data_IF_893589495698
#
_entry.id   IF_893589495698
#
_cell.length_a   1.000
_cell.length_b   1.000
_cell.length_c   1.000
_cell.angle_alpha   90.00
_cell.angle_beta   90.00
_cell.angle_gamma   90.00
#
_symmetry.space_group_name_H-M   'P 1'
#
loop_
_entity.id
_entity.type
_entity.pdbx_description
1 polymer ?
#
# COMPACT_ATOMS: atom_id res chain seq x y z
N UNK A 1 17.58 -1.23 10.24
CA UNK A 1 17.64 -2.50 10.64
C UNK A 1 16.82 -2.83 12.38
N UNK A 2 15.72 -3.01 12.04
CA UNK A 2 14.28 -3.21 13.09
C UNK A 2 14.96 -4.25 14.28
N UNK A 3 15.38 -3.68 15.53
CA UNK A 3 15.68 -5.12 16.37
C UNK A 3 14.25 -5.45 16.66
N UNK A 4 14.39 -6.74 16.91
CA UNK A 4 13.27 -7.94 17.35
C UNK A 4 11.85 -7.28 16.88
N UNK A 5 12.23 -7.42 15.25
CA UNK A 5 11.08 -7.74 14.49
C UNK A 5 11.10 -9.11 14.15
N UNK A 6 9.78 -9.58 14.39
CA UNK A 6 9.78 -10.75 14.10
C UNK A 6 8.36 -11.20 12.67
N UNK A 7 9.01 -12.04 11.72
CA UNK A 7 8.37 -12.25 10.80
C UNK A 7 7.16 -13.16 11.03
N UNK A 8 5.86 -12.98 10.48
CA UNK A 8 5.05 -13.97 10.62
C UNK A 8 5.04 -14.89 9.96
N UNK A 9 4.80 -14.18 9.14
CA UNK A 9 3.91 -14.75 7.49
C UNK A 9 3.79 -14.14 6.15
N UNK A 10 4.37 -14.73 5.17
CA UNK A 10 4.44 -14.69 3.68
C UNK A 10 2.98 -15.41 3.08
N UNK A 11 2.24 -14.27 2.63
CA UNK A 11 0.96 -14.52 2.15
C UNK A 11 1.05 -14.61 0.64
N UNK A 12 0.42 -15.42 -0.05
CA UNK A 12 0.72 -15.40 -1.65
C UNK A 12 -1.15 -15.52 -1.98
N UNK A 13 -1.46 -15.07 -3.39
CA UNK A 13 -2.54 -15.25 -3.53
C UNK A 13 -2.64 -15.06 -5.29
N UNK A 14 -3.72 -15.29 -5.79
CA UNK A 14 -4.03 -15.20 -7.21
C UNK A 14 -4.79 -14.12 -7.48
N UNK A 15 -4.27 -13.00 -8.05
CA UNK A 15 -5.21 -11.77 -8.24
C UNK A 15 -5.69 -11.50 -9.20
N UNK A 16 -5.65 -12.20 -10.02
CA UNK A 16 -6.83 -12.41 -11.49
C UNK A 16 -7.26 -13.82 -11.66
N UNK A 17 -8.37 -13.27 -12.17
CA UNK A 17 -9.35 -14.89 -12.42
C UNK A 17 -8.75 -15.96 -13.44
N UNK A 18 -7.74 -15.53 -13.71
CA UNK A 18 -6.54 -16.73 -14.90
C UNK A 18 -5.76 -17.56 -13.97
N UNK A 19 -5.27 -16.97 -12.64
CA UNK A 19 -4.07 -17.63 -11.61
C UNK A 19 -2.54 -17.23 -12.38
N UNK A 20 -2.86 -16.01 -12.98
CA UNK A 20 -1.72 -16.10 -13.85
C UNK A 20 -0.61 -14.93 -13.42
N UNK A 21 -1.19 -14.14 -12.40
CA UNK A 21 -0.81 -13.03 -11.35
C UNK A 21 -0.48 -13.47 -9.59
N UNK A 22 0.73 -13.64 -9.69
CA UNK A 22 0.51 -13.65 -7.98
C UNK A 22 0.42 -12.21 -6.72
N UNK A 23 -0.10 -12.02 -6.15
CA UNK A 23 0.44 -10.80 -5.39
C UNK A 23 0.44 -11.58 -3.97
N UNK A 24 1.83 -10.57 -3.25
CA UNK A 24 2.51 -10.79 -2.06
C UNK A 24 2.22 -9.98 -1.10
N UNK A 25 1.83 -10.52 0.03
CA UNK A 25 1.76 -9.71 1.49
C UNK A 25 2.30 -10.50 2.45
N UNK A 26 3.00 -9.81 3.18
CA UNK A 26 3.41 -10.37 4.78
C UNK A 26 3.29 -9.89 6.20
N UNK A 27 3.44 -10.05 7.15
CA UNK A 27 3.12 -9.86 8.44
C UNK A 27 3.93 -10.12 9.40
N UNK A 28 4.52 -9.33 9.78
CA UNK A 28 5.85 -8.70 10.82
C UNK A 28 5.23 -8.06 12.28
N UNK A 29 5.57 -8.82 12.96
CA UNK A 29 5.80 -8.01 14.47
C UNK A 29 6.82 -7.34 14.84
N UNK A 30 6.57 -5.97 15.33
CA UNK A 30 7.75 -4.68 15.71
C UNK A 30 7.71 -4.48 17.14
N UNK A 31 8.06 -5.61 18.03
CA UNK A 31 7.84 -5.05 19.22
C UNK A 31 8.47 -4.07 20.12
N UNK A 32 9.16 -3.58 19.95
CA UNK A 32 10.05 -2.00 20.78
C UNK A 32 9.59 -1.09 19.70
N UNK A 33 8.65 -1.15 18.35
CA UNK A 33 8.05 0.01 17.87
C UNK A 33 6.21 -0.20 18.28
N UNK A 34 6.02 -1.39 19.16
CA UNK A 34 4.81 -1.79 19.78
C UNK A 34 3.38 -1.65 18.03
N UNK A 35 4.10 -2.41 17.02
CA UNK A 35 3.55 -2.28 15.72
C UNK A 35 3.03 -3.26 15.11
N UNK A 36 2.31 -4.21 14.21
CA UNK A 36 1.68 -4.80 13.24
C UNK A 36 1.94 -4.35 11.86
N UNK A 37 3.26 -5.32 11.19
CA UNK A 37 3.56 -4.49 9.93
C UNK A 37 2.85 -5.62 8.71
N UNK A 38 2.64 -4.60 7.99
CA UNK A 38 2.01 -5.42 6.72
C UNK A 38 3.04 -4.88 5.46
N UNK A 39 2.94 -5.93 4.52
CA UNK A 39 3.84 -5.07 3.10
C UNK A 39 3.16 -5.94 2.19
N UNK A 40 2.70 -5.34 1.34
CA UNK A 40 2.55 -5.31 -0.22
C UNK A 40 3.81 -5.13 -1.23
N UNK A 41 3.69 -6.70 -2.15
CA UNK A 41 4.71 -6.35 -3.40
C UNK A 41 3.86 -5.98 -4.25
N UNK A 42 4.64 -5.13 -5.34
CA UNK A 42 4.27 -4.63 -6.65
C UNK A 42 4.22 -5.65 -7.36
N UNK A 43 3.83 -6.16 -8.49
CA UNK A 43 3.84 -7.06 -9.79
C UNK A 43 5.36 -6.14 -10.69
N UNK A 44 5.63 -6.87 -11.45
CA UNK A 44 6.88 -6.60 -12.36
C UNK A 44 5.76 -5.98 -13.59
N UNK A 45 4.37 -6.81 -13.61
CA UNK A 45 3.67 -6.69 -15.06
C UNK A 45 2.94 -4.97 -14.75
N UNK A 46 3.12 -4.75 -13.76
CA UNK A 46 1.72 -3.38 -13.26
C UNK A 46 2.29 -2.38 -14.24
N UNK A 47 4.31 -2.44 -14.23
CA UNK A 47 5.29 -1.38 -14.80
C UNK A 47 4.72 -1.62 -16.35
N UNK A 48 4.38 -2.62 -17.00
CA UNK A 48 4.52 -2.64 -18.34
C UNK A 48 2.62 -2.62 -18.67
N UNK A 49 1.60 -2.64 -17.76
CA UNK A 49 0.11 -2.08 -17.74
C UNK A 49 0.67 -0.56 -17.91
N UNK A 50 1.26 0.20 -16.48
CA UNK A 50 0.97 1.13 -16.53
C UNK A 50 1.83 2.21 -17.96
N UNK A 51 2.66 1.26 -18.98
CA UNK A 51 3.09 2.11 -19.68
C UNK A 51 2.36 2.10 -20.92
N UNK A 52 1.35 0.46 -21.15
CA UNK A 52 0.82 0.73 -22.64
C UNK A 52 -0.51 1.22 -22.23
N UNK A 53 -0.80 2.43 -21.55
CA UNK A 53 -2.03 3.20 -21.41
C UNK A 53 -3.27 2.40 -20.72
N UNK A 54 -3.04 1.77 -19.48
CA UNK A 54 -4.13 2.11 -18.67
C UNK A 54 -5.32 1.22 -18.42
N UNK A 55 -6.23 0.83 -19.86
CA UNK A 55 -7.43 0.57 -19.53
C UNK A 55 -7.91 -0.54 -18.99
N UNK A 56 -6.75 -1.13 -18.56
CA UNK A 56 -7.23 -2.56 -17.41
C UNK A 56 -7.34 -1.73 -15.67
N UNK A 57 -7.24 -0.34 -15.80
CA UNK A 57 -7.39 0.15 -14.39
C UNK A 57 -9.03 0.88 -14.64
N UNK A 58 -9.24 0.98 -15.36
CA UNK A 58 -10.66 2.04 -15.95
C UNK A 58 -11.96 1.68 -15.28
N UNK A 59 -11.99 0.04 -15.36
CA UNK A 59 -13.30 -0.27 -14.84
C UNK A 59 -13.33 -0.12 -13.12
N UNK A 60 -14.06 0.32 -12.60
CA UNK A 60 -14.30 0.49 -11.23
C UNK A 60 -15.57 0.19 -10.27
N UNK A 61 -15.20 0.05 -9.15
CA UNK A 61 -16.36 -0.59 -8.60
C UNK A 61 -16.29 0.28 -6.90
N UNK A 62 -17.70 0.41 -6.37
CA UNK A 62 -17.88 1.01 -5.28
C UNK A 62 -16.64 0.00 -4.14
N UNK A 63 -16.13 1.07 -3.05
CA UNK A 63 -15.63 0.67 -2.38
C UNK A 63 -15.95 1.20 -0.89
N UNK A 64 -15.75 0.16 0.12
CA UNK A 64 -16.31 0.32 1.33
C UNK A 64 -16.45 1.71 2.32
N UNK A 65 -14.56 2.16 1.86
CA UNK A 65 -14.19 3.10 2.24
C UNK A 65 -14.91 4.74 1.74
N UNK A 66 -15.51 4.35 0.68
CA UNK A 66 -16.31 5.55 0.25
C UNK A 66 -15.68 5.65 -1.21
N UNK A 67 -16.91 6.08 -2.65
CA UNK A 67 -16.21 6.16 -3.75
C UNK A 67 -16.34 5.70 -4.06
N UNK A 68 -15.14 5.20 -5.52
CA UNK A 68 -15.11 3.96 -6.18
C UNK A 68 -13.43 3.70 -6.54
N UNK A 69 -13.13 2.71 -6.59
CA UNK A 69 -11.55 2.14 -6.41
C UNK A 69 -11.25 1.42 -8.05
N UNK A 70 -10.19 1.09 -8.84
CA UNK A 70 -9.88 0.74 -9.39
C UNK A 70 -10.35 -1.35 -9.39
N UNK A 71 -11.04 -1.72 -10.37
CA UNK A 71 -11.79 -3.02 -10.18
C UNK A 71 -10.45 -4.31 -10.10
N UNK A 72 -8.83 -3.58 -11.02
CA UNK A 72 -8.23 -4.69 -10.61
C UNK A 72 -7.36 -4.46 -9.41
N UNK A 73 -6.94 -3.55 -8.58
CA UNK A 73 -6.94 -3.15 -7.25
C UNK A 73 -7.30 -3.73 -6.50
N UNK A 74 -8.81 -3.44 -6.65
CA UNK A 74 -9.51 -4.35 -5.58
C UNK A 74 -9.34 -6.27 -5.48
N UNK A 75 -10.06 -6.17 -6.65
CA UNK A 75 -9.73 -7.88 -6.63
C UNK A 75 -8.17 -8.56 -6.19
N UNK A 76 -6.77 -7.73 -6.24
CA UNK A 76 -5.95 -8.28 -6.00
C UNK A 76 -5.81 -7.86 -4.40
N UNK A 77 -6.42 -6.99 -4.00
CA UNK A 77 -6.94 -6.52 -2.43
C UNK A 77 -7.80 -7.54 -2.01
N UNK A 78 -8.25 -7.77 -2.71
CA UNK A 78 -9.81 -9.22 -1.66
C UNK A 78 -9.20 -10.29 -1.88
N UNK A 79 -8.58 -10.66 -3.15
CA UNK A 79 -7.71 -11.82 -2.84
C UNK A 79 -6.84 -12.33 -1.73
N UNK A 80 -5.87 -11.25 -1.29
CA UNK A 80 -4.94 -11.23 -0.51
C UNK A 80 -5.64 -11.39 1.16
N UNK A 81 -6.92 -10.36 1.05
CA UNK A 81 -7.45 -10.36 2.23
C UNK A 81 -8.53 -11.45 2.56
N UNK A 82 -9.26 -11.99 1.79
CA UNK A 82 -10.06 -12.94 1.93
C UNK A 82 -9.76 -14.31 2.12
N UNK A 83 -8.13 -14.52 1.44
CA UNK A 83 -7.01 -15.73 1.56
C UNK A 83 -7.50 -16.06 2.92
N UNK A 84 -6.67 -15.30 3.26
CA UNK A 84 -5.69 -15.74 4.70
C UNK A 84 -5.25 -14.40 5.44
N UNK A 85 -5.20 -13.05 5.19
CA UNK A 85 -4.41 -11.98 5.72
C UNK A 85 -5.52 -11.43 6.62
N UNK A 86 -6.95 -11.53 6.31
CA UNK A 86 -7.67 -10.94 7.53
C UNK A 86 -8.09 -11.57 8.76
N UNK A 87 -7.69 -12.94 8.91
CA UNK A 87 -8.08 -14.08 9.59
C UNK A 87 -6.65 -13.99 10.59
N UNK A 88 -5.28 -13.55 10.02
CA UNK A 88 -4.13 -13.56 11.05
C UNK A 88 -4.22 -12.13 11.85
N UNK A 89 -4.46 -10.89 10.87
CA UNK A 89 -4.79 -9.95 11.45
C UNK A 89 -5.84 -9.42 12.51
N UNK A 90 -6.51 -9.97 12.09
CA UNK A 90 -7.87 -10.21 13.49
C UNK A 90 -7.18 -10.71 14.44
N UNK A 91 -6.77 -11.72 14.75
CA UNK A 91 -5.50 -12.07 15.77
C UNK A 91 -4.75 -11.86 16.18
N UNK A 92 -3.92 -11.08 15.07
CA UNK A 92 -2.89 -10.08 16.13
C UNK A 92 -3.67 -8.93 16.63
N UNK A 93 -4.74 -8.05 16.21
CA UNK A 93 -5.38 -7.36 17.11
C UNK A 93 -5.90 -7.66 18.25
N UNK A 94 -6.34 -8.78 18.59
CA UNK A 94 -6.93 -9.40 19.50
C UNK A 94 -5.60 -9.75 20.43
N UNK A 95 -4.47 -10.02 19.86
CA UNK A 95 -3.16 -10.76 20.55
C UNK A 95 -2.30 -9.00 21.66
N UNK A 96 -2.94 -7.99 20.16
CA UNK A 96 -1.74 -6.94 20.48
C UNK A 96 -2.70 -5.72 20.13
N UNK A 97 -3.75 -5.32 21.15
CA UNK A 97 -4.47 -4.28 20.96
C UNK A 97 -4.15 -3.42 20.93
N UNK A 98 -3.02 -2.72 21.64
CA UNK A 98 -2.29 -1.14 21.80
C UNK A 98 -1.16 -1.20 20.62
N UNK A 99 -1.08 -2.19 19.67
CA UNK A 99 0.11 -1.97 18.96
C UNK A 99 -1.04 -0.85 17.34
N UNK A 100 0.37 -0.37 17.30
CA UNK A 100 -0.01 0.42 15.84
C UNK A 100 -0.03 -0.73 14.42
N UNK A 101 -1.05 0.02 13.53
CA UNK A 101 -0.61 -0.83 12.30
C UNK A 101 0.25 0.44 11.41
N UNK A 102 1.27 -0.35 10.60
CA UNK A 102 2.22 -0.17 9.69
C UNK A 102 1.84 -0.95 8.47
N UNK A 103 1.83 -0.16 7.10
CA UNK A 103 1.10 -0.67 5.73
C UNK A 103 1.90 0.21 5.09
N UNK A 104 2.52 -0.84 4.56
CA UNK A 104 3.58 -0.14 3.02
C UNK A 104 3.15 -0.76 1.65
N UNK A 105 3.78 -0.41 0.96
CA UNK A 105 3.60 -0.99 -0.62
C UNK A 105 4.73 -0.32 -1.77
N UNK A 106 4.82 -0.75 -2.25
CA UNK A 106 5.76 -0.25 -4.08
C UNK A 106 4.74 -0.84 -5.42
N UNK A 107 4.44 0.37 -6.03
CA UNK A 107 4.20 0.08 -7.57
C UNK A 107 2.57 -0.29 -7.37
N UNK A 108 1.90 -1.50 -7.78
CA UNK A 108 0.92 -2.08 -7.50
C UNK A 108 0.65 -2.43 -5.90
N UNK A 109 1.55 -2.48 -5.19
CA UNK A 109 1.71 -2.96 -3.98
C UNK A 109 1.49 -1.66 -2.97
N UNK A 110 1.63 -0.83 -3.36
CA UNK A 110 1.53 0.93 -3.08
C UNK A 110 -0.14 0.70 -3.22
N UNK A 111 -0.91 0.53 -4.21
CA UNK A 111 -2.37 0.29 -4.10
C UNK A 111 -3.39 -0.48 -3.58
N UNK A 112 -2.33 -1.41 -3.24
CA UNK A 112 -2.88 -2.17 -2.05
C UNK A 112 -2.84 -1.87 -0.72
N UNK A 113 -1.70 -1.48 -0.54
CA UNK A 113 -1.50 -1.02 0.96
C UNK A 113 -2.74 0.05 1.05
N UNK A 114 -2.49 1.22 0.25
CA UNK A 114 -3.58 2.18 0.45
C UNK A 114 -5.19 1.71 0.21
N UNK A 115 -5.89 0.61 -0.04
CA UNK A 115 -6.66 0.12 -0.29
C UNK A 115 -6.57 -0.13 1.32
N UNK A 116 -6.01 -1.36 1.92
CA UNK A 116 -6.09 -1.99 2.70
C UNK A 116 -5.93 -0.99 4.24
N UNK A 117 -5.24 0.20 4.13
CA UNK A 117 -5.34 0.97 5.08
C UNK A 117 -6.96 1.47 5.38
N UNK A 118 -7.54 1.70 3.84
CA UNK A 118 -8.70 2.43 3.87
C UNK A 118 -9.84 1.65 5.08
N UNK A 119 -9.63 0.23 4.62
CA UNK A 119 -10.52 -0.78 4.72
C UNK A 119 -10.27 -1.25 6.23
N UNK A 120 -9.39 -1.01 6.62
CA UNK A 120 -9.24 -1.48 8.43
C UNK A 120 -9.70 -0.49 8.91
N UNK A 121 -9.60 0.61 8.91
CA UNK A 121 -10.16 1.91 9.65
C UNK A 121 -11.38 1.96 9.35
N UNK A 122 -12.21 2.17 8.37
CA UNK A 122 -13.46 2.08 7.56
C UNK A 122 -14.41 0.80 8.42
N UNK A 123 -14.26 -0.46 8.13
CA UNK A 123 -14.37 -1.55 8.70
C UNK A 123 -13.97 -1.49 10.21
N UNK A 124 -13.64 -0.75 11.11
CA UNK A 124 -13.52 -0.34 12.40
C UNK A 124 -12.29 -1.89 13.48
N UNK A 125 -11.38 -2.19 12.57
CA UNK A 125 -10.40 -2.74 12.95
C UNK A 125 -9.73 -1.84 13.72
N UNK A 126 -9.36 -0.75 13.64
CA UNK A 126 -8.14 0.09 13.95
C UNK A 126 -9.04 1.16 14.45
N UNK A 127 -8.32 2.74 15.02
CA UNK A 127 -8.55 4.05 15.03
C UNK A 127 -7.61 4.43 14.24
N UNK A 128 -7.78 5.33 13.01
CA UNK A 128 -7.62 6.49 12.19
C UNK A 128 -5.86 7.09 12.76
N UNK A 129 -5.85 7.07 14.43
CA UNK A 129 -4.69 7.66 15.07
C UNK A 129 -3.44 6.62 14.82
N UNK A 130 -3.83 5.46 14.64
CA UNK A 130 -3.47 4.21 15.00
C UNK A 130 -2.60 3.59 13.69
N UNK A 131 -2.81 4.01 12.48
CA UNK A 131 -2.28 3.53 11.38
C UNK A 131 -1.32 4.45 10.57
N UNK A 132 -0.38 3.83 10.27
CA UNK A 132 0.55 4.35 9.32
C UNK A 132 1.12 3.60 7.92
N UNK A 133 0.71 4.39 6.86
CA UNK A 133 0.86 4.09 5.46
C UNK A 133 1.92 4.94 4.71
N UNK A 134 2.85 3.96 3.77
CA UNK A 134 3.83 4.03 3.43
C UNK A 134 3.88 3.66 1.64
N UNK A 135 3.51 4.34 0.96
CA UNK A 135 3.56 3.75 -0.48
C UNK A 135 4.28 4.77 -1.59
N UNK A 136 4.65 3.84 -2.20
CA UNK A 136 6.11 4.44 -3.12
C UNK A 136 6.20 3.72 -4.51
N UNK A 137 5.80 4.90 -5.57
CA UNK A 137 5.01 4.71 -6.39
C UNK A 137 3.73 4.35 -6.80
N UNK A 138 3.00 4.78 -6.21
CA UNK A 138 1.93 4.15 -6.15
C UNK A 138 0.16 4.85 -7.24
N UNK A 139 0.23 3.99 -8.70
CA UNK A 139 -0.90 4.56 -9.42
C UNK A 139 -1.85 5.15 -8.31
N UNK A 140 -3.06 5.77 -9.37
CA UNK A 140 -4.32 5.91 -9.11
C UNK A 140 -5.45 5.20 -9.22
N UNK A 141 -5.58 5.02 -7.71
CA UNK A 141 -6.10 4.03 -6.96
C UNK A 141 -7.52 3.82 -7.35
N UNK A 142 -8.02 5.35 -7.01
CA UNK A 142 -9.22 5.23 -7.03
C UNK A 142 -10.28 7.01 -7.58
N UNK A 143 -11.36 7.30 -7.38
CA UNK A 143 -11.94 8.57 -7.87
C UNK A 143 -11.80 9.02 -6.81
N UNK A 144 -12.32 10.96 -7.18
CA UNK A 144 -11.94 11.75 -6.54
C UNK A 144 -12.43 11.34 -4.45
N UNK A 145 -13.43 10.74 -4.84
CA UNK A 145 -14.91 10.98 -3.75
C UNK A 145 -14.06 9.60 -2.44
N UNK A 146 -13.20 8.59 -3.18
CA UNK A 146 -12.65 7.72 -2.67
C UNK A 146 -11.15 8.33 -1.94
N UNK A 147 -10.36 9.31 -2.80
CA UNK A 147 -9.12 10.14 -2.16
C UNK A 147 -9.54 11.16 -1.16
N UNK A 148 -11.00 11.62 -1.76
CA UNK A 148 -11.19 12.58 -0.16
C UNK A 148 -11.53 11.62 1.00
N UNK A 149 -12.15 10.60 0.85
CA UNK A 149 -12.36 9.90 2.26
C UNK A 149 -10.82 9.04 2.84
N UNK A 150 -9.99 8.62 1.71
CA UNK A 150 -8.75 8.03 1.88
C UNK A 150 -7.95 8.99 3.16
N UNK A 151 -7.78 10.34 2.49
CA UNK A 151 -7.21 11.50 3.54
C UNK A 151 -8.21 11.95 4.81
N UNK A 152 -9.29 11.27 4.83
CA UNK A 152 -10.21 11.98 5.84
C UNK A 152 -9.47 10.43 7.09
N UNK A 153 -9.47 8.83 6.69
CA UNK A 153 -9.79 8.18 7.10
C UNK A 153 -7.99 7.62 7.30
N UNK A 154 -6.96 8.17 6.50
CA UNK A 154 -5.64 8.04 6.69
C UNK A 154 -4.85 9.49 7.25
N UNK A 155 -5.26 9.36 8.67
CA UNK A 155 -3.91 11.34 8.95
C UNK A 155 -3.36 10.82 9.67
N UNK A 156 -1.99 11.81 9.01
CA UNK A 156 -0.45 11.94 9.31
C UNK A 156 -0.89 13.34 10.48
N UNK A 157 -0.94 13.25 12.02
CA UNK A 157 -0.98 14.57 13.12
C UNK A 157 0.40 15.49 12.78
N UNK A 158 1.91 14.65 12.44
CA UNK A 158 3.13 15.23 12.55
C UNK A 158 3.54 15.09 10.68
N UNK A 159 4.47 16.06 10.45
CA UNK A 159 4.51 16.20 8.77
C UNK A 159 6.41 15.21 8.87
N UNK A 160 6.11 14.04 8.26
CA UNK A 160 7.20 13.16 8.18
C UNK A 160 8.91 13.60 8.71
N UNK A 161 9.19 13.84 9.64
CA UNK A 161 11.22 14.80 9.82
C UNK A 161 11.19 13.53 10.87
N UNK A 162 13.10 13.55 10.62
CA UNK A 162 14.11 14.49 10.33
C UNK A 162 14.71 14.06 9.31
N UNK A 163 14.99 14.86 8.55
CA UNK A 163 16.60 14.88 7.81
C UNK A 163 16.44 14.60 5.88
N UNK A 164 15.23 14.16 5.74
CA UNK A 164 14.51 14.19 4.10
C UNK A 164 14.08 15.40 4.02
N UNK A 165 14.65 15.85 2.87
CA UNK A 165 13.98 16.47 1.54
C UNK A 165 13.20 15.74 0.93
N UNK A 166 11.82 16.58 1.34
CA UNK A 166 10.43 16.04 0.71
C UNK A 166 9.87 17.41 0.72
N UNK A 167 8.63 17.01 -0.54
CA UNK A 167 7.56 17.83 -1.30
C UNK A 167 6.13 17.52 -0.47
N UNK A 168 5.71 18.30 -0.36
CA UNK A 168 4.53 17.99 0.54
C UNK A 168 3.38 19.11 -0.34
N UNK A 169 2.74 17.80 -1.22
CA UNK A 169 1.36 18.30 -2.40
C UNK A 169 0.22 18.83 -1.26
N UNK A 170 -0.13 19.86 -1.16
CA UNK A 170 -1.04 20.61 -0.40
C UNK A 170 -2.24 20.46 -1.18
N UNK A 171 -2.57 20.00 -2.42
CA UNK A 171 -3.77 20.08 -3.35
C UNK A 171 -4.04 18.30 -4.09
N UNK A 172 -4.98 17.62 -3.79
CA UNK A 172 -5.15 16.69 -5.15
C UNK A 172 -5.63 17.39 -6.35
N UNK A 173 -4.22 16.35 -7.12
CA UNK A 173 -4.34 16.25 -8.47
C UNK A 173 -3.33 18.29 -8.88
N UNK A 174 -2.70 18.03 -8.09
CA UNK A 174 -1.41 19.51 -8.41
C UNK A 174 -0.23 19.30 -9.39
N UNK A 175 -0.91 20.33 -10.48
CA UNK A 175 0.28 20.16 -11.27
C UNK A 175 1.08 20.67 -11.23
N UNK A 176 1.40 21.24 -10.61
CA UNK A 176 3.17 21.52 -9.91
C UNK A 176 3.94 20.56 -8.85
N UNK A 177 3.09 19.85 -8.84
CA UNK A 177 3.64 18.47 -7.82
C UNK A 177 3.59 17.32 -8.54
N UNK A 178 2.94 16.38 -7.83
CA UNK A 178 2.80 14.67 -8.44
C UNK A 178 2.50 14.75 -9.86
N UNK A 179 1.38 15.67 -10.25
CA UNK A 179 0.53 15.41 -11.10
C UNK A 179 1.72 16.43 -12.73
N UNK A 180 2.51 17.22 -12.22
CA UNK A 180 3.44 17.79 -12.83
C UNK A 180 4.75 16.79 -13.42
N UNK A 181 4.84 15.91 -12.54
CA UNK A 181 5.93 14.77 -12.77
C UNK A 181 4.96 13.85 -13.97
N UNK A 182 5.28 14.18 -15.20
CA UNK A 182 4.86 13.31 -15.94
C UNK A 182 5.95 11.85 -16.24
N UNK A 183 5.24 10.85 -15.65
CA UNK A 183 6.34 9.93 -15.00
C UNK A 183 7.67 9.88 -15.50
N UNK A 184 8.54 10.04 -14.90
CA UNK A 184 9.68 10.37 -15.59
C UNK A 184 10.33 9.12 -16.49
N UNK A 185 10.52 8.79 -17.69
CA UNK A 185 10.71 8.07 -18.51
C UNK A 185 11.29 6.88 -18.29
N UNK A 186 12.24 6.95 -17.09
CA UNK A 186 12.96 5.79 -16.42
C UNK A 186 12.32 4.80 -15.60
N UNK A 187 12.40 3.29 -16.18
CA UNK A 187 12.44 2.27 -14.69
C UNK A 187 13.59 2.43 -13.39
N UNK A 188 14.09 3.27 -13.50
CA UNK A 188 15.37 3.51 -12.41
C UNK A 188 14.93 4.73 -11.38
N UNK A 189 13.70 5.57 -11.61
CA UNK A 189 13.21 6.38 -11.13
C UNK A 189 11.73 5.97 -10.27
N UNK A 190 11.03 4.95 -11.00
CA UNK A 190 10.10 3.64 -10.37
C UNK A 190 10.12 3.13 -9.37
N UNK A 191 11.78 2.61 -9.31
CA UNK A 191 12.62 1.84 -8.22
C UNK A 191 13.72 2.27 -7.25
N UNK A 192 13.52 3.86 -7.34
CA UNK A 192 14.70 4.66 -6.52
C UNK A 192 13.53 5.44 -5.59
N UNK A 193 13.68 5.62 -4.50
CA UNK A 193 12.98 6.02 -3.55
C UNK A 193 13.88 6.21 -1.83
N UNK A 194 14.23 7.65 -1.90
CA UNK A 194 14.86 8.67 -0.36
C UNK A 194 16.90 8.14 -0.77
N UNK A 195 17.03 7.81 -1.94
CA UNK A 195 18.30 6.92 -2.31
C UNK A 195 18.76 5.94 -2.33
N UNK A 196 17.24 5.21 -2.13
CA UNK A 196 17.82 3.53 -2.06
C UNK A 196 16.66 2.94 -3.33
N UNK A 197 17.17 2.03 -3.75
CA UNK A 197 16.69 1.27 -4.99
C UNK A 197 15.37 -0.08 -4.19
N UNK A 198 14.82 0.27 -4.13
CA UNK A 198 13.18 -0.46 -3.57
C UNK A 198 13.67 -1.87 -4.52
N UNK A 199 13.88 -2.02 -5.44
CA UNK A 199 14.34 -3.07 -6.35
C UNK A 199 15.57 -4.49 -5.89
N UNK A 200 16.09 -3.54 -5.62
CA UNK A 200 17.87 -4.09 -4.60
C UNK A 200 17.14 -4.69 -3.45
N UNK A 201 15.94 -4.42 -2.53
CA UNK A 201 15.66 -5.30 -1.30
C UNK A 201 14.70 -6.18 -1.55
N UNK A 202 14.28 -6.77 -3.02
CA UNK A 202 13.63 -7.63 -3.69
C UNK A 202 14.22 -9.05 -4.24
N UNK A 203 15.67 -8.64 -4.86
CA UNK A 203 16.50 -9.35 -4.94
C UNK A 203 17.47 -9.68 -4.12
N UNK A 204 17.63 -9.49 -2.83
CA UNK A 204 18.74 -9.58 -1.78
C UNK A 204 18.50 -10.76 -1.33
N UNK A 205 17.08 -11.21 -1.40
CA UNK A 205 16.32 -12.30 -0.51
C UNK A 205 16.51 -11.53 0.67
N UNK A 206 15.27 -11.56 1.41
CA UNK A 206 15.20 -11.47 3.09
C UNK A 206 15.88 -12.22 3.52
N UNK A 207 17.61 -11.74 3.96
CA UNK A 207 18.19 -12.25 5.11
C UNK A 207 18.73 -11.50 6.22
#
# INVERSE_FOLDING_TARGET
MYRNAQFLRGLVASCDSFSVTKCYAFLALLHEEKAVAIGFRGSNDALQLLAQGGSVFNDMQEFMAGGFVSSYFFNAFSALWNDSLNDEFVKLRAQYPDYQVWIAGHSLGGAIANMCASHIVAGGYIEPGNVKLATFGEPRTGDKYYAAAHDILIYYKASMKYGAQYKVCKELEDSRCSNGLWFANSIDDHTSYFEVSVSGYGIRGCT
#
